data_IF_018257494956
#
_entry.id   IF_018257494956
#
_cell.length_a   1.000
_cell.length_b   1.000
_cell.length_c   1.000
_cell.angle_alpha   90.00
_cell.angle_beta   90.00
_cell.angle_gamma   90.00
#
_symmetry.space_group_name_H-M   'P 1'
#
loop_
_entity.id
_entity.type
_entity.pdbx_description
1 polymer ?
#
# COMPACT_ATOMS: atom_id res chain seq x y z
N UNK A 1 10.60 -2.00 5.00
CA UNK A 1 10.64 -0.42 5.43
C UNK A 1 9.08 0.08 5.24
N UNK A 2 8.36 -1.03 5.02
CA UNK A 2 6.63 -0.73 5.20
C UNK A 2 6.18 -0.68 6.47
N UNK A 3 5.11 0.40 6.21
CA UNK A 3 4.52 0.30 7.46
C UNK A 3 2.49 0.28 6.90
N UNK A 4 1.85 -0.80 7.42
CA UNK A 4 0.51 -0.76 7.25
C UNK A 4 -0.52 -0.99 8.37
N UNK A 5 0.13 -0.98 9.64
CA UNK A 5 -0.65 -0.99 10.68
C UNK A 5 0.21 -2.54 11.42
N UNK A 6 -0.97 -2.93 12.58
CA UNK A 6 -0.51 -3.39 13.83
C UNK A 6 -1.32 -4.18 14.15
N UNK A 7 -2.49 -4.76 12.95
CA UNK A 7 -3.81 -5.57 13.30
C UNK A 7 -2.51 -6.90 12.97
N UNK A 8 -3.09 -8.12 12.95
CA UNK A 8 -2.47 -9.28 12.57
C UNK A 8 -2.05 -10.08 11.10
N UNK A 9 -3.00 -9.27 10.56
CA UNK A 9 -2.68 -9.05 8.71
C UNK A 9 -1.75 -7.79 8.43
N UNK A 10 -1.99 -6.64 8.52
CA UNK A 10 -1.44 -5.32 8.56
C UNK A 10 -0.06 -6.09 9.01
N UNK A 11 0.08 -6.24 10.46
CA UNK A 11 1.60 -6.47 10.91
C UNK A 11 2.44 -7.23 10.06
N UNK A 12 1.61 -8.37 9.60
CA UNK A 12 2.64 -9.65 8.69
C UNK A 12 3.52 -9.21 7.57
N UNK A 13 2.46 -7.89 6.97
CA UNK A 13 3.06 -6.80 5.36
C UNK A 13 3.54 -5.71 6.43
N UNK A 14 3.89 -4.99 7.68
CA UNK A 14 4.65 -4.14 8.04
C UNK A 14 5.72 -4.78 8.71
N UNK A 15 7.11 -3.97 7.64
CA UNK A 15 8.88 -4.70 8.51
C UNK A 15 9.48 -3.01 8.00
N UNK A 16 9.00 -2.06 8.80
CA UNK A 16 9.44 -0.74 8.95
C UNK A 16 10.61 -0.48 10.38
N UNK A 17 10.10 -1.61 11.14
CA UNK A 17 10.75 -2.17 12.46
C UNK A 17 10.63 -3.08 13.10
N UNK A 18 11.47 -4.00 13.27
CA UNK A 18 11.82 -4.89 13.80
C UNK A 18 10.47 -5.31 15.49
N UNK A 19 10.59 -3.88 15.79
CA UNK A 19 10.24 -4.02 17.45
C UNK A 19 8.62 -4.18 16.88
N UNK A 20 8.21 -3.64 15.98
CA UNK A 20 6.64 -4.16 15.78
C UNK A 20 6.00 -5.84 15.69
N UNK A 21 7.25 -6.46 15.09
CA UNK A 21 6.99 -7.83 15.22
C UNK A 21 7.85 -8.86 15.96
N UNK A 22 8.60 -8.62 16.94
CA UNK A 22 8.84 -9.29 18.32
C UNK A 22 7.62 -9.48 18.64
N UNK A 23 7.68 -11.03 19.03
CA UNK A 23 7.21 -11.39 19.71
C UNK A 23 5.52 -12.00 19.63
N UNK A 24 5.57 -11.72 18.53
CA UNK A 24 4.15 -11.67 17.68
C UNK A 24 3.86 -12.94 16.56
N UNK A 25 5.30 -13.76 16.12
CA UNK A 25 5.61 -14.49 15.67
C UNK A 25 5.05 -16.01 15.69
N UNK A 26 4.13 -17.08 15.00
CA UNK A 26 4.26 -16.88 13.48
C UNK A 26 3.36 -15.75 12.94
N UNK A 27 3.47 -15.05 11.65
CA UNK A 27 2.78 -14.26 11.14
C UNK A 27 1.74 -14.69 9.85
N UNK A 28 0.92 -14.29 9.34
CA UNK A 28 0.22 -14.84 8.15
C UNK A 28 1.59 -15.40 6.59
N UNK A 29 1.40 -16.70 6.45
CA UNK A 29 1.77 -17.01 5.69
C UNK A 29 1.50 -16.61 4.17
N UNK A 30 2.14 -16.79 3.15
CA UNK A 30 1.96 -16.10 1.81
C UNK A 30 2.34 -14.54 1.34
N UNK A 31 3.19 -13.76 2.21
CA UNK A 31 3.25 -12.57 2.79
C UNK A 31 4.85 -12.87 1.77
N UNK A 32 5.06 -11.68 0.78
CA UNK A 32 6.49 -11.68 0.81
C UNK A 32 6.75 -10.19 0.40
N UNK A 33 7.89 -9.90 0.43
CA UNK A 33 8.38 -8.31 0.93
C UNK A 33 9.76 -7.96 -0.57
N UNK A 34 9.12 -7.23 -0.91
CA UNK A 34 9.87 -6.64 -1.78
C UNK A 34 10.66 -5.44 -1.59
N UNK A 35 12.09 -5.35 -2.08
CA UNK A 35 12.74 -3.77 -1.81
C UNK A 35 11.68 -3.04 -2.81
N UNK A 36 11.29 -1.73 -1.62
CA UNK A 36 10.94 -0.63 -2.08
C UNK A 36 12.39 0.32 -3.13
N UNK A 37 11.92 0.97 -4.00
CA UNK A 37 12.65 1.82 -4.85
C UNK A 37 13.91 2.98 -4.65
N UNK A 38 14.22 2.24 -3.49
CA UNK A 38 15.02 3.67 -2.16
C UNK A 38 16.25 4.03 -3.15
N UNK A 39 16.24 4.59 -4.60
CA UNK A 39 17.33 5.70 -5.50
C UNK A 39 18.38 5.80 -4.51
N UNK A 40 18.23 6.70 -3.48
CA UNK A 40 19.36 7.09 -2.67
C UNK A 40 20.33 5.93 -2.06
N UNK A 41 19.62 5.26 -1.52
CA UNK A 41 20.37 3.63 -1.09
C UNK A 41 20.29 2.88 -1.90
N UNK A 42 20.37 2.75 -3.09
CA UNK A 42 20.25 1.83 -3.82
C UNK A 42 20.59 0.30 -4.05
N UNK A 43 20.28 -0.86 -3.25
CA UNK A 43 21.22 -2.26 -3.31
C UNK A 43 22.08 -2.49 -4.42
N UNK A 44 21.98 -1.96 -5.60
CA UNK A 44 22.50 -2.28 -6.65
C UNK A 44 23.39 -1.51 -7.54
N UNK A 45 23.60 -0.39 -6.54
CA UNK A 45 24.73 0.73 -6.82
C UNK A 45 24.33 1.39 -8.06
N UNK A 46 22.96 1.62 -8.53
CA UNK A 46 22.74 1.52 -10.02
C UNK A 46 22.52 3.34 -9.87
N UNK A 47 22.72 4.48 -10.60
CA UNK A 47 22.62 5.48 -11.09
C UNK A 47 20.83 5.88 -11.69
N UNK A 48 20.18 6.80 -10.71
CA UNK A 48 18.88 7.17 -11.11
C UNK A 48 18.47 7.34 -12.84
N UNK A 49 19.34 7.96 -13.29
CA UNK A 49 19.47 8.43 -15.06
C UNK A 49 19.51 7.15 -15.49
N UNK A 50 20.21 6.12 -15.17
CA UNK A 50 20.83 5.35 -15.83
C UNK A 50 20.24 3.71 -15.54
N UNK A 51 19.47 4.03 -14.66
CA UNK A 51 18.79 2.51 -13.88
C UNK A 51 17.71 2.06 -14.51
N UNK A 52 17.63 0.80 -14.65
CA UNK A 52 16.87 -0.06 -15.50
C UNK A 52 16.04 -0.47 -15.10
N UNK A 53 15.76 -0.38 -13.73
CA UNK A 53 14.91 -0.60 -12.80
C UNK A 53 15.33 -1.98 -12.14
N UNK A 54 16.66 -2.37 -11.77
CA UNK A 54 17.31 -3.69 -11.48
C UNK A 54 15.98 -3.70 -10.54
N UNK A 55 15.90 -3.06 -9.47
CA UNK A 55 14.92 -3.72 -8.11
C UNK A 55 13.74 -4.25 -8.55
N UNK A 56 13.63 -4.24 -10.03
CA UNK A 56 11.83 -4.39 -10.38
C UNK A 56 12.50 -5.77 -10.88
N UNK A 57 13.12 -5.88 -11.23
CA UNK A 57 13.59 -7.56 -11.95
C UNK A 57 13.49 -8.50 -10.56
N UNK A 58 13.71 -8.08 -9.08
CA UNK A 58 12.78 -8.95 -8.46
C UNK A 58 11.87 -10.08 -8.01
N UNK A 59 10.31 -9.13 -8.97
CA UNK A 59 9.58 -9.76 -9.00
C UNK A 59 9.69 -11.25 -10.01
N UNK A 60 10.63 -11.26 -11.37
CA UNK A 60 10.60 -11.86 -11.71
C UNK A 60 11.31 -13.03 -10.99
N UNK A 61 12.08 -13.01 -10.13
CA UNK A 61 12.96 -14.07 -9.48
C UNK A 61 12.20 -14.28 -8.39
N UNK A 62 11.15 -13.58 -7.70
CA UNK A 62 9.88 -13.86 -6.33
C UNK A 62 9.20 -15.00 -7.46
N UNK A 63 8.54 -14.38 -8.67
CA UNK A 63 7.81 -15.49 -10.20
C UNK A 63 8.55 -16.73 -10.41
N UNK A 64 9.66 -16.45 -10.31
CA UNK A 64 10.75 -17.97 -11.02
C UNK A 64 10.67 -19.14 -9.96
N UNK A 65 10.94 -18.60 -8.76
CA UNK A 65 11.53 -19.16 -7.55
C UNK A 65 10.42 -19.78 -6.56
N UNK A 66 9.10 -19.02 -6.01
CA UNK A 66 9.05 -18.70 -5.18
C UNK A 66 7.56 -18.72 -4.95
N UNK A 67 6.79 -18.41 -5.99
CA UNK A 67 5.47 -18.35 -6.26
C UNK A 67 4.74 -17.83 -7.47
N UNK A 68 3.84 -18.70 -7.76
CA UNK A 68 3.61 -18.43 -9.19
C UNK A 68 2.97 -17.20 -9.60
N UNK A 69 2.55 -16.16 -10.50
CA UNK A 69 1.88 -15.33 -10.54
C UNK A 69 0.56 -15.26 -10.29
N UNK A 70 -0.01 -16.24 -10.84
CA UNK A 70 -1.30 -16.44 -10.69
C UNK A 70 -2.00 -17.30 -8.83
N UNK A 71 -0.73 -17.46 -8.29
CA UNK A 71 -0.94 -17.65 -6.63
C UNK A 71 -0.84 -16.07 -5.90
N UNK A 72 -0.73 -15.02 -6.44
CA UNK A 72 -0.62 -13.60 -5.94
C UNK A 72 -2.06 -13.17 -6.13
N UNK A 73 -2.84 -12.92 -4.83
CA UNK A 73 -3.81 -12.41 -5.35
C UNK A 73 -3.91 -10.50 -5.29
N UNK A 74 -2.41 -10.23 -4.48
CA UNK A 74 -2.36 -8.42 -4.63
C UNK A 74 -0.72 -8.21 -4.31
N UNK A 75 -0.47 -7.18 -4.84
CA UNK A 75 0.72 -6.10 -4.24
C UNK A 75 0.29 -4.97 -3.63
N UNK A 76 0.62 -4.98 -2.38
CA UNK A 76 0.68 -4.13 -1.02
C UNK A 76 1.60 -2.80 -1.72
N UNK A 77 1.38 -1.66 -1.99
CA UNK A 77 2.49 -0.18 -1.97
C UNK A 77 2.00 1.14 -1.39
N UNK A 78 2.96 1.57 -0.40
CA UNK A 78 2.89 2.89 0.16
C UNK A 78 3.26 3.87 -1.33
N UNK A 79 2.21 4.90 -1.87
CA UNK A 79 3.08 5.24 -3.19
C UNK A 79 3.72 6.18 -2.65
N UNK A 80 4.08 6.59 -1.42
CA UNK A 80 5.72 7.43 -0.68
C UNK A 80 5.65 6.41 0.37
N UNK A 81 6.71 6.10 0.61
CA UNK A 81 7.19 5.06 1.73
C UNK A 81 6.90 5.78 3.05
N UNK A 82 6.28 6.15 3.98
CA UNK A 82 6.37 6.69 5.21
C UNK A 82 7.69 6.51 5.98
N UNK A 83 7.05 5.44 7.08
CA UNK A 83 8.05 5.39 8.24
C UNK A 83 9.75 4.60 7.50
N UNK A 84 9.81 4.17 6.44
CA UNK A 84 11.08 3.66 5.73
C UNK A 84 11.85 4.80 5.04
N UNK A 85 11.15 5.99 5.77
CA UNK A 85 12.34 7.43 5.62
C UNK A 85 11.58 8.23 4.63
N UNK A 86 10.26 8.43 4.24
CA UNK A 86 9.51 9.56 3.37
C UNK A 86 10.53 9.66 1.73
N UNK A 87 9.86 8.03 1.41
CA UNK A 87 10.98 7.77 0.19
C UNK A 87 9.88 7.84 -0.73
N UNK A 88 10.54 8.85 -2.00
CA UNK A 88 8.95 9.04 -3.47
C UNK A 88 9.90 7.98 -3.98
N UNK A 89 9.30 7.24 -4.84
CA UNK A 89 9.90 6.05 -5.78
C UNK A 89 9.66 6.37 -7.10
N UNK A 90 10.53 6.61 -8.25
CA UNK A 90 10.80 6.86 -9.34
C UNK A 90 8.80 6.92 -10.12
N UNK A 91 8.65 7.48 -10.87
CA UNK A 91 7.13 7.25 -11.50
C UNK A 91 7.10 6.57 -12.47
N UNK A 92 8.16 5.83 -13.14
CA UNK A 92 8.50 4.72 -13.94
C UNK A 92 8.18 3.21 -13.26
N UNK A 93 8.38 3.20 -11.78
CA UNK A 93 8.65 2.11 -10.99
C UNK A 93 6.87 1.83 -11.01
N UNK A 94 6.33 2.61 -10.44
CA UNK A 94 4.99 2.94 -10.34
C UNK A 94 3.66 2.23 -11.27
N UNK A 95 4.34 3.10 -12.18
CA UNK A 95 3.60 2.27 -14.11
C UNK A 95 3.96 1.27 -14.38
N UNK A 96 5.33 0.28 -14.23
CA UNK A 96 5.88 -0.68 -14.69
C UNK A 96 4.90 -1.84 -13.43
N UNK A 97 4.50 -1.17 -12.03
CA UNK A 97 4.14 -1.86 -11.16
C UNK A 97 2.27 -2.61 -11.64
N UNK A 98 1.69 -0.72 -12.58
CA UNK A 98 0.60 -1.20 -12.42
C UNK A 98 0.62 -2.44 -13.78
N UNK A 99 2.03 -1.99 -14.44
CA UNK A 99 1.57 -3.09 -16.12
C UNK A 99 1.69 -4.67 -15.49
N UNK A 100 2.64 -4.69 -14.43
CA UNK A 100 3.06 -6.54 -14.16
C UNK A 100 1.71 -6.43 -13.30
N UNK A 101 1.00 -5.97 -12.41
CA UNK A 101 -0.50 -6.34 -12.28
C UNK A 101 -1.94 -6.87 -12.94
N UNK A 102 -1.72 -5.22 -13.96
CA UNK A 102 -2.88 -5.87 -15.20
C UNK A 102 -2.13 -7.48 -15.89
N UNK A 103 -0.85 -7.26 -15.81
CA UNK A 103 -0.90 -8.59 -17.23
C UNK A 103 -0.82 -9.99 -16.45
N UNK A 104 -0.71 -9.93 -14.79
CA UNK A 104 -1.04 -11.14 -14.45
C UNK A 104 -2.23 -11.37 -13.60
N UNK A 105 -3.07 -10.41 -13.71
CA UNK A 105 -4.28 -10.12 -13.10
C UNK A 105 -4.19 -10.17 -11.64
N UNK A 106 -3.06 -9.64 -11.03
CA UNK A 106 -2.82 -8.81 -9.50
C UNK A 106 -3.02 -8.15 -9.27
N UNK A 107 -4.11 -7.75 -7.78
CA UNK A 107 -4.60 -6.59 -7.61
C UNK A 107 -3.63 -5.33 -7.16
N UNK A 108 -3.12 -4.23 -7.32
CA UNK A 108 -2.42 -3.23 -7.06
C UNK A 108 -3.67 -2.14 -5.87
N UNK A 109 -2.76 -2.74 -4.71
CA UNK A 109 -3.11 -1.56 -3.25
C UNK A 109 -2.67 -1.11 -3.09
N UNK A 110 -2.95 0.61 -2.98
CA UNK A 110 -1.99 1.64 -2.40
C UNK A 110 -2.64 1.86 -1.12
N UNK A 111 -1.52 2.03 -0.33
CA UNK A 111 -2.18 2.49 0.94
C UNK A 111 -1.01 4.23 1.34
N UNK A 112 -2.80 4.85 1.33
CA UNK A 112 -2.40 6.20 1.25
C UNK A 112 -3.41 6.54 2.86
N UNK A 113 -3.09 5.40 3.71
CA UNK A 113 -3.02 6.21 4.96
C UNK A 113 -2.47 7.36 5.79
N UNK A 114 -1.35 7.30 4.91
CA UNK A 114 -0.19 8.57 5.63
C UNK A 114 -0.26 9.69 4.22
N UNK A 115 -0.58 8.87 2.93
CA UNK A 115 -0.07 10.31 2.10
C UNK A 115 -1.31 10.95 1.20
N UNK A 116 -2.28 10.48 1.87
CA UNK A 116 -3.85 10.75 1.56
C UNK A 116 -3.91 12.31 2.03
N UNK A 117 -4.85 12.76 1.92
CA UNK A 117 -5.70 14.05 1.85
C UNK A 117 -5.15 15.21 2.45
N UNK A 118 -3.74 15.43 0.84
CA UNK A 118 -3.38 16.98 1.05
C UNK A 118 -2.05 16.79 1.72
N UNK A 119 -1.70 15.72 2.17
CA UNK A 119 -0.32 15.09 2.58
C UNK A 119 1.07 15.85 1.88
N UNK A 120 1.04 15.29 0.37
CA UNK A 120 1.69 15.33 -0.60
C UNK A 120 1.34 16.77 -1.64
N UNK A 121 0.66 17.58 -1.43
CA UNK A 121 0.17 18.45 -2.26
C UNK A 121 -0.93 18.06 -3.13
N UNK A 122 -1.42 16.89 -2.88
CA UNK A 122 -2.60 16.48 -4.19
C UNK A 122 -3.36 16.02 -3.05
N UNK A 123 -4.37 15.51 -3.48
CA UNK A 123 -5.79 14.90 -2.63
C UNK A 123 -5.11 13.50 -2.23
N UNK A 124 -4.56 12.55 -3.08
CA UNK A 124 -4.08 11.81 -2.72
C UNK A 124 -2.53 11.63 -3.88
N UNK A 125 -1.75 10.99 -2.99
CA UNK A 125 -0.32 10.47 -3.25
C UNK A 125 -0.45 9.91 -5.09
N UNK A 126 -1.20 9.11 -5.52
CA UNK A 126 -1.73 8.26 -6.58
C UNK A 126 -1.80 9.44 -8.07
N UNK A 127 -2.52 10.69 -7.68
CA UNK A 127 -2.19 11.64 -8.44
C UNK A 127 -0.57 12.08 -9.03
N UNK A 128 0.17 11.96 -8.40
CA UNK A 128 1.47 12.28 -8.85
C UNK A 128 2.16 11.54 -9.91
N UNK A 129 1.29 10.01 -9.31
CA UNK A 129 2.18 9.18 -10.57
C UNK A 129 1.50 9.06 -11.73
N UNK A 130 -0.17 9.32 -10.97
CA UNK A 130 -0.99 8.88 -13.04
C UNK A 130 -1.18 7.75 -12.99
N UNK A 131 -1.90 6.48 -11.80
CA UNK A 131 -1.81 5.47 -11.57
C UNK A 131 -2.77 5.06 -10.53
N UNK A 132 -3.90 5.04 -11.59
CA UNK A 132 -5.10 4.40 -10.33
C UNK A 132 -5.12 3.02 -9.64
N UNK A 133 -5.10 2.52 -8.70
CA UNK A 133 -4.96 1.33 -8.04
C UNK A 133 -6.30 0.75 -8.03
N UNK A 134 -6.36 -0.48 -7.55
CA UNK A 134 -7.61 -0.97 -7.48
C UNK A 134 -8.04 -1.27 -6.05
N UNK A 135 -7.50 -0.83 -5.44
CA UNK A 135 -7.74 -0.74 -4.07
C UNK A 135 -6.87 0.26 -3.24
N UNK A 136 -8.15 1.23 -2.23
CA UNK A 136 -6.72 2.10 -1.88
C UNK A 136 -7.04 1.98 -0.20
N UNK A 137 -6.47 2.16 0.85
CA UNK A 137 -6.65 1.94 1.82
C UNK A 137 -6.12 3.70 2.14
N UNK A 138 -6.84 4.15 3.44
CA UNK A 138 -7.43 5.23 3.93
C UNK A 138 -7.64 5.65 5.13
N UNK A 139 -7.07 6.38 6.11
CA UNK A 139 -6.89 6.35 7.22
C UNK A 139 -6.85 7.83 7.98
N UNK A 140 -5.70 7.99 9.15
CA UNK A 140 -5.19 9.33 9.70
C UNK A 140 -6.08 10.42 9.40
N UNK A 141 -5.24 11.21 8.25
CA UNK A 141 -5.78 12.64 8.12
C UNK A 141 -7.01 12.56 7.74
N UNK A 142 -8.21 11.33 7.16
CA UNK A 142 -9.27 11.25 6.62
C UNK A 142 -10.52 12.39 7.50
N UNK A 143 -10.41 12.11 8.90
CA UNK A 143 -10.78 12.84 9.98
C UNK A 143 -10.15 13.75 10.87
N UNK A 144 -9.07 14.04 10.81
CA UNK A 144 -8.48 14.72 11.60
C UNK A 144 -7.51 14.15 12.70
N UNK A 145 -7.25 12.95 12.47
CA UNK A 145 -6.81 12.37 13.59
C UNK A 145 -8.09 11.29 14.83
N UNK A 146 -9.30 12.20 14.34
CA UNK A 146 -10.60 11.14 15.16
C UNK A 146 -10.81 9.67 14.06
N UNK A 147 -10.90 8.94 15.47
CA UNK A 147 -10.61 7.58 14.41
C UNK A 147 -11.83 7.14 13.49
N UNK A 148 -11.34 7.26 12.14
CA UNK A 148 -11.75 6.47 11.22
C UNK A 148 -10.73 5.83 9.97
N UNK A 149 -11.14 5.07 9.24
CA UNK A 149 -10.28 4.10 8.25
C UNK A 149 -11.40 3.85 7.13
N UNK A 150 -10.92 3.80 5.76
CA UNK A 150 -11.59 3.03 4.90
C UNK A 150 -10.75 2.45 3.96
N UNK A 151 -11.31 1.51 3.59
CA UNK A 151 -10.75 1.17 1.86
C UNK A 151 -12.00 0.64 1.04
N UNK A 152 -11.44 1.87 0.07
CA UNK A 152 -12.03 2.39 -1.15
C UNK A 152 -11.62 1.71 -2.41
N UNK A 153 -12.29 0.76 -3.20
CA UNK A 153 -12.77 0.03 -4.40
C UNK A 153 -13.46 0.02 -5.28
N UNK A 154 -13.55 -0.69 -6.61
CA UNK A 154 -14.60 -0.44 -7.12
C UNK A 154 -16.19 -1.32 -6.59
N UNK A 155 -17.06 -0.76 -7.03
CA UNK A 155 -18.44 -1.63 -6.35
C UNK A 155 -18.24 -3.31 -6.86
N UNK A 156 -17.68 -3.31 -8.21
CA UNK A 156 -17.74 -4.69 -8.73
C UNK A 156 -16.96 -5.58 -7.88
N UNK A 157 -15.46 -4.76 -7.16
CA UNK A 157 -14.63 -5.66 -6.54
C UNK A 157 -14.63 -5.54 -4.99
N UNK A 158 -15.79 -4.74 -4.36
CA UNK A 158 -16.27 -5.45 -3.47
C UNK A 158 -17.76 -5.86 -3.26
N UNK A 159 -18.50 -5.58 -4.29
CA UNK A 159 -19.38 -6.91 -4.62
C UNK A 159 -19.28 -8.38 -4.09
N UNK A 160 -17.87 -9.13 -4.42
CA UNK A 160 -17.18 -10.23 -4.25
C UNK A 160 -17.53 -11.09 -2.74
N UNK A 161 -17.42 -9.72 -1.83
CA UNK A 161 -17.63 -9.86 -0.42
C UNK A 161 -18.71 -10.12 -0.01
N UNK A 162 -19.01 -11.41 0.52
CA UNK A 162 -20.33 -12.34 1.53
C UNK A 162 -20.55 -11.31 2.39
N UNK A 163 -21.68 -11.20 2.98
CA UNK A 163 -22.04 -10.55 3.98
C UNK A 163 -21.64 -11.03 5.37
N UNK A 164 -21.22 -9.88 5.74
CA UNK A 164 -20.59 -9.96 7.52
C UNK A 164 -18.89 -10.37 6.87
N UNK A 165 -18.64 -10.54 6.16
CA UNK A 165 -17.01 -10.86 5.67
C UNK A 165 -15.82 -9.45 6.52
N UNK A 166 -16.11 -8.63 6.17
CA UNK A 166 -15.22 -7.67 6.94
C UNK A 166 -16.66 -6.53 7.62
N UNK A 167 -15.97 -6.32 9.13
CA UNK A 167 -17.16 -5.75 9.84
C UNK A 167 -16.72 -5.00 11.49
N UNK A 168 -17.07 -4.43 11.82
CA UNK A 168 -16.72 -4.08 13.20
C UNK A 168 -17.66 -2.99 13.60
N UNK A 169 -17.60 -3.22 15.09
CA UNK A 169 -19.16 -2.61 15.62
C UNK A 169 -18.93 -0.57 15.42
N UNK A 170 -17.61 -0.27 15.33
CA UNK A 170 -17.83 0.78 15.29
C UNK A 170 -17.40 1.64 13.82
N UNK A 171 -17.89 0.78 12.70
CA UNK A 171 -17.04 0.94 11.38
C UNK A 171 -18.71 1.82 11.30
N UNK A 172 -17.71 2.97 10.62
CA UNK A 172 -18.65 4.14 10.31
C UNK A 172 -19.65 4.76 11.09
N UNK A 173 -18.89 5.06 12.08
CA UNK A 173 -19.15 5.40 13.15
C UNK A 173 -19.94 7.13 12.76
N UNK A 174 -20.95 7.42 13.48
CA UNK A 174 -21.38 9.07 12.81
C UNK A 174 -20.92 9.92 13.44
N UNK A 175 -20.20 9.83 14.67
CA UNK A 175 -19.41 11.05 15.10
C UNK A 175 -18.12 11.03 14.32
N UNK A 176 -17.61 9.84 13.95
CA UNK A 176 -15.89 9.80 13.05
C UNK A 176 -16.58 10.38 11.73
N UNK A 177 -17.48 9.68 11.33
CA UNK A 177 -18.04 10.48 9.73
C UNK A 177 -18.24 12.15 9.72
N UNK A 178 -19.03 12.60 10.94
CA UNK A 178 -18.95 14.55 10.78
C UNK A 178 -17.87 14.65 11.21
N UNK A 179 -17.06 14.38 12.25
CA UNK A 179 -15.56 14.87 11.99
C UNK A 179 -14.47 14.48 10.40
N UNK A 180 -14.86 13.84 9.91
CA UNK A 180 -14.61 13.94 8.47
C UNK A 180 -15.14 14.48 7.42
N UNK A 181 -16.18 14.64 7.39
CA UNK A 181 -16.47 15.54 6.70
C UNK A 181 -15.97 17.18 6.76
N UNK A 182 -16.53 17.70 7.85
CA UNK A 182 -15.98 18.49 8.55
C UNK A 182 -14.18 19.02 8.14
N UNK A 183 -13.62 17.90 7.81
CA UNK A 183 -12.29 17.67 7.95
C UNK A 183 -12.24 17.99 6.80
N UNK A 184 -13.07 17.59 5.48
CA UNK A 184 -13.16 17.46 4.29
C UNK A 184 -13.42 19.17 3.45
N UNK A 185 -13.84 19.34 4.20
CA UNK A 185 -14.70 21.39 4.33
C UNK A 185 -13.41 22.43 4.48
N UNK A 186 -12.34 21.75 4.42
CA UNK A 186 -11.64 22.40 4.85
C UNK A 186 -10.26 22.93 3.69
#
# INVERSE_FOLDING_TARGET
GSFHGRTFGALSMTASNASYRERYAPFLPTVYHMPYPYCFRCPYNAKPEMCDLECFKEYDRLFHYVTAPSDVAAILIEPVQGEGGYIVPPVRYIKALKDLCEKNEILLIFDEVQTGFGRTGKMFATEHFGVVPDIMCLGKAIASGFPLSAVAASSELMGNWAPGAHGGTFGANPVSCAAAVATLDV
#
